data_IF_653215544692
#
_entry.id   IF_653215544692
#
_cell.length_a   1.000
_cell.length_b   1.000
_cell.length_c   1.000
_cell.angle_alpha   90.00
_cell.angle_beta   90.00
_cell.angle_gamma   90.00
#
_symmetry.space_group_name_H-M   'P 1'
#
loop_
_entity.id
_entity.type
_entity.pdbx_description
1 polymer ?
#
# COMPACT_ATOMS: atom_id res chain seq x y z
N UNK A 1 -32.20 1.47 7.69
CA UNK A 1 -31.42 2.31 8.68
C UNK A 1 -30.51 2.70 7.99
N UNK A 2 -29.32 3.23 8.75
CA UNK A 2 -28.22 3.67 7.97
C UNK A 2 -26.88 2.99 6.80
N UNK A 3 -26.77 3.72 5.69
CA UNK A 3 -26.50 2.67 4.29
C UNK A 3 -24.53 1.82 4.79
N UNK A 4 -24.69 1.65 5.99
CA UNK A 4 -22.91 1.46 6.60
C UNK A 4 -22.88 -0.06 6.94
N UNK A 5 -21.84 -0.42 6.72
CA UNK A 5 -21.06 -1.49 7.29
C UNK A 5 -19.94 -1.40 8.20
N UNK A 6 -19.58 -1.99 9.19
CA UNK A 6 -18.13 -1.32 10.22
C UNK A 6 -17.35 -2.88 9.90
N UNK A 7 -16.43 -3.11 9.65
CA UNK A 7 -15.51 -4.34 9.56
C UNK A 7 -14.31 -3.76 10.12
N UNK A 8 -13.95 -5.00 11.41
CA UNK A 8 -12.31 -4.83 12.25
C UNK A 8 -11.63 -5.34 11.55
N UNK A 9 -10.18 -5.05 11.96
CA UNK A 9 -9.00 -5.35 10.97
C UNK A 9 -8.56 -5.85 11.98
N UNK A 10 -6.89 -4.95 12.35
CA UNK A 10 -5.93 -5.11 13.45
C UNK A 10 -5.98 -4.34 14.27
N UNK A 11 -6.08 -4.86 15.47
CA UNK A 11 -5.77 -4.07 16.89
C UNK A 11 -7.05 -2.76 16.94
N UNK A 12 -6.89 -1.31 17.22
CA UNK A 12 -7.69 -0.83 17.16
C UNK A 12 -8.31 -0.54 15.43
N UNK A 13 -8.14 -0.65 14.52
CA UNK A 13 -8.64 -0.60 12.96
C UNK A 13 -9.51 -1.18 12.50
N UNK A 14 -10.40 -0.38 11.66
CA UNK A 14 -11.39 -1.06 11.29
C UNK A 14 -11.47 -0.09 9.90
N UNK A 15 -12.71 -0.73 9.21
CA UNK A 15 -13.19 0.54 8.12
C UNK A 15 -14.54 0.15 7.32
N UNK A 16 -15.26 1.69 8.00
CA UNK A 16 -16.35 2.44 7.46
C UNK A 16 -16.77 1.91 6.28
N UNK A 17 -17.84 1.37 5.69
CA UNK A 17 -18.09 1.32 4.54
C UNK A 17 -19.30 1.97 4.41
N UNK A 18 -19.57 2.98 3.35
CA UNK A 18 -21.02 3.40 3.25
C UNK A 18 -21.31 3.23 2.09
N UNK A 19 -22.51 2.26 1.34
CA UNK A 19 -22.76 2.03 0.17
C UNK A 19 -24.31 2.72 0.04
N UNK A 20 -24.30 4.07 -0.72
CA UNK A 20 -25.68 4.51 -0.89
C UNK A 20 -26.22 4.44 -2.41
N UNK A 21 -27.24 4.13 -2.79
CA UNK A 21 -27.84 4.75 -4.13
C UNK A 21 -27.45 6.37 -4.62
N UNK A 22 -27.44 7.34 -3.63
CA UNK A 22 -27.56 8.68 -3.62
C UNK A 22 -25.51 8.97 -4.25
N UNK A 23 -25.25 9.71 -4.33
CA UNK A 23 -24.06 10.12 -5.14
C UNK A 23 -23.22 10.41 -3.39
N UNK A 24 -22.12 10.18 -3.73
CA UNK A 24 -21.11 10.18 -2.12
C UNK A 24 -20.23 11.11 -2.31
N UNK A 25 -19.52 11.93 -1.85
CA UNK A 25 -17.94 12.69 -1.70
C UNK A 25 -17.18 12.05 -0.93
N UNK A 26 -15.95 12.30 -0.89
CA UNK A 26 -14.59 11.85 -0.26
C UNK A 26 -14.42 13.78 0.07
N UNK A 27 -14.66 14.26 0.06
CA UNK A 27 -14.39 15.74 0.10
C UNK A 27 -15.01 15.80 1.39
N UNK A 28 -14.99 15.44 2.57
CA UNK A 28 -14.88 15.79 4.03
C UNK A 28 -13.72 15.39 4.75
N UNK A 29 -13.97 16.59 5.98
CA UNK A 29 -13.38 15.98 7.36
C UNK A 29 -13.34 14.52 8.07
N UNK A 30 -12.25 14.53 8.61
CA UNK A 30 -12.35 13.18 9.49
C UNK A 30 -13.26 13.54 11.05
N UNK A 31 -13.35 12.71 11.79
CA UNK A 31 -14.05 13.01 13.04
C UNK A 31 -12.90 12.76 14.21
N UNK A 32 -11.37 12.08 13.70
CA UNK A 32 -10.71 11.85 14.60
C UNK A 32 -9.92 12.98 14.48
N UNK A 33 -9.32 13.78 15.85
CA UNK A 33 -8.46 14.90 15.96
C UNK A 33 -7.16 14.34 15.63
N UNK A 34 -6.67 13.14 15.39
CA UNK A 34 -5.47 13.39 15.45
C UNK A 34 -4.43 13.68 16.16
N UNK A 35 -5.08 13.73 17.54
CA UNK A 35 -4.28 14.28 19.09
C UNK A 35 -5.38 13.74 20.27
N UNK A 36 -4.77 12.80 21.08
CA UNK A 36 -4.87 12.74 21.96
C UNK A 36 -5.38 13.54 22.90
N UNK A 37 -6.41 13.69 23.88
CA UNK A 37 -7.24 14.92 24.71
C UNK A 37 -7.78 16.18 24.29
N UNK A 38 -8.13 15.92 22.75
CA UNK A 38 -8.77 16.49 22.23
C UNK A 38 -10.16 16.18 21.82
N UNK A 39 -11.31 16.81 21.17
CA UNK A 39 -12.67 16.61 21.34
C UNK A 39 -12.86 15.68 19.93
N UNK A 40 -13.74 14.48 20.35
CA UNK A 40 -14.25 13.85 18.94
C UNK A 40 -14.92 15.48 17.81
N UNK A 41 -14.37 15.46 16.64
CA UNK A 41 -14.88 15.97 15.95
C UNK A 41 -15.82 16.11 15.22
N UNK A 42 -16.39 16.83 14.41
CA UNK A 42 -17.78 16.97 13.13
C UNK A 42 -16.99 16.69 11.97
N UNK A 43 -17.69 15.70 11.16
CA UNK A 43 -17.31 15.63 9.50
C UNK A 43 -17.93 16.72 8.91
N UNK A 44 -17.50 17.65 8.22
CA UNK A 44 -18.20 18.56 7.15
C UNK A 44 -17.61 18.62 6.29
N UNK A 45 -17.74 19.02 5.11
CA UNK A 45 -17.67 19.32 3.38
C UNK A 45 -16.25 20.04 3.73
N UNK A 46 -15.17 19.62 3.17
CA UNK A 46 -14.04 20.44 2.60
C UNK A 46 -14.49 21.89 2.51
N UNK A 47 -13.49 23.07 2.67
CA UNK A 47 -13.49 24.45 1.94
C UNK A 47 -13.83 24.35 0.58
N UNK A 48 -12.44 23.28 -0.08
CA UNK A 48 -12.66 23.52 -1.62
C UNK A 48 -13.34 22.12 -1.93
N UNK A 49 -14.43 21.77 -1.60
CA UNK A 49 -15.26 21.02 -1.97
C UNK A 49 -15.58 21.57 -3.52
N UNK A 50 -15.68 21.04 -4.89
CA UNK A 50 -16.62 21.41 -5.96
C UNK A 50 -17.93 21.72 -5.31
N UNK A 51 -18.70 22.92 -6.03
CA UNK A 51 -20.40 23.50 -5.66
C UNK A 51 -21.07 21.99 -6.13
N UNK A 52 -20.53 21.31 -7.56
CA UNK A 52 -21.35 20.12 -7.80
C UNK A 52 -21.18 19.18 -6.99
N UNK A 53 -20.02 19.06 -6.39
CA UNK A 53 -19.81 17.80 -5.06
C UNK A 53 -20.74 17.91 -3.59
N UNK A 54 -20.78 19.33 -3.55
CA UNK A 54 -21.02 19.99 -1.98
C UNK A 54 -22.57 18.84 -1.59
N UNK A 55 -23.49 19.22 -2.35
CA UNK A 55 -24.27 17.87 -1.60
C UNK A 55 -24.05 16.55 -1.69
N UNK A 56 -23.50 16.01 -2.05
CA UNK A 56 -22.91 14.88 -1.97
C UNK A 56 -21.93 14.68 -0.58
N UNK A 57 -21.10 15.47 -0.52
CA UNK A 57 -20.18 15.90 0.91
C UNK A 57 -21.33 16.24 1.88
N UNK A 58 -22.01 16.97 2.01
CA UNK A 58 -22.82 17.47 3.40
C UNK A 58 -23.78 16.17 3.62
N UNK A 59 -24.31 15.21 2.39
CA UNK A 59 -25.03 13.88 2.87
C UNK A 59 -23.94 13.03 3.17
N UNK A 60 -22.88 12.58 2.97
CA UNK A 60 -21.83 11.79 3.01
C UNK A 60 -21.39 12.59 4.86
N UNK A 61 -20.92 13.38 4.85
CA UNK A 61 -20.41 14.23 6.40
C UNK A 61 -21.42 13.55 7.43
N UNK A 62 -22.94 13.82 6.77
CA UNK A 62 -24.36 13.41 7.87
C UNK A 62 -24.44 11.94 8.73
N UNK A 63 -23.85 11.09 7.32
CA UNK A 63 -23.79 9.86 7.36
C UNK A 63 -22.81 9.52 8.79
N UNK A 64 -21.71 9.62 8.69
CA UNK A 64 -20.55 10.05 9.54
C UNK A 64 -20.85 10.57 10.46
N UNK A 65 -21.05 11.85 10.76
CA UNK A 65 -21.35 12.02 12.20
C UNK A 65 -22.82 11.21 13.08
N UNK A 66 -23.85 11.02 11.91
CA UNK A 66 -24.61 9.44 12.69
C UNK A 66 -23.87 8.57 12.95
N UNK A 67 -23.36 7.69 12.59
CA UNK A 67 -21.79 6.92 12.81
C UNK A 67 -21.69 6.84 14.31
N UNK A 68 -20.77 8.11 13.99
CA UNK A 68 -19.83 8.93 15.30
C UNK A 68 -20.85 8.83 16.63
N UNK A 69 -22.02 9.04 16.38
CA UNK A 69 -22.93 10.00 17.67
C UNK A 69 -23.83 8.09 18.24
N UNK A 70 -24.17 7.56 17.14
CA UNK A 70 -24.69 5.69 17.31
C UNK A 70 -23.26 5.29 18.00
N UNK A 71 -22.49 5.36 17.43
CA UNK A 71 -21.14 4.23 18.23
C UNK A 71 -20.63 4.25 19.37
N UNK A 72 -21.01 5.96 20.26
CA UNK A 72 -21.05 6.40 21.42
C UNK A 72 -21.86 5.77 21.98
N UNK A 73 -23.47 6.14 21.72
CA UNK A 73 -24.28 5.87 22.30
C UNK A 73 -24.86 4.13 22.50
N UNK A 74 -24.36 3.37 21.67
CA UNK A 74 -24.44 1.65 21.67
C UNK A 74 -22.97 1.26 22.50
N UNK A 75 -21.77 1.54 22.42
CA UNK A 75 -20.86 1.23 22.67
C UNK A 75 -20.63 1.98 24.26
N UNK A 76 -20.84 2.80 24.52
CA UNK A 76 -20.47 3.24 26.13
C UNK A 76 -21.09 2.59 27.42
N UNK A 77 -22.22 1.70 26.61
CA UNK A 77 -23.02 0.74 27.83
C UNK A 77 -22.77 -0.64 27.62
N UNK A 78 -21.72 -0.83 26.63
CA UNK A 78 -21.95 -2.45 25.97
C UNK A 78 -21.33 -2.77 27.34
N UNK A 79 -21.56 -4.52 27.09
CA UNK A 79 -20.76 -5.40 28.63
C UNK A 79 -19.66 -5.22 28.51
N UNK A 80 -18.47 -5.46 27.37
CA UNK A 80 -17.43 -5.25 27.16
C UNK A 80 -16.46 -3.85 27.38
N UNK A 81 -17.27 -2.76 27.47
CA UNK A 81 -16.54 -2.02 27.55
C UNK A 81 -17.33 -1.80 29.29
N UNK A 82 -18.15 -2.50 30.25
CA UNK A 82 -18.20 -2.06 31.58
C UNK A 82 -17.22 -2.97 32.17
N UNK A 83 -17.22 -4.39 31.24
CA UNK A 83 -15.71 -4.95 31.97
C UNK A 83 -14.78 -4.50 32.25
N UNK A 84 -14.42 -3.54 31.16
CA UNK A 84 -13.26 -2.92 30.51
C UNK A 84 -12.84 -2.13 32.12
N UNK A 85 -14.27 -1.25 32.24
CA UNK A 85 -14.02 -0.21 33.20
C UNK A 85 -13.98 -0.53 34.21
N UNK A 86 -14.89 -1.93 34.98
CA UNK A 86 -14.23 -2.95 35.87
C UNK A 86 -12.42 -2.89 36.17
N UNK A 87 -12.11 -3.23 35.60
CA UNK A 87 -10.58 -3.73 35.32
C UNK A 87 -10.26 -2.61 35.29
N UNK A 88 -10.13 -1.23 35.06
CA UNK A 88 -9.93 -0.39 35.17
C UNK A 88 -8.93 0.76 34.11
N UNK A 89 -9.65 -0.49 33.03
CA UNK A 89 -9.66 -0.14 31.44
C UNK A 89 -10.45 0.77 30.74
N UNK A 90 -9.37 1.42 29.69
CA UNK A 90 -10.35 2.61 28.91
C UNK A 90 -11.26 2.01 28.35
N UNK A 91 -12.41 2.46 28.34
CA UNK A 91 -13.34 2.12 27.30
C UNK A 91 -13.00 2.36 25.70
N UNK A 92 -13.41 1.22 24.80
CA UNK A 92 -13.50 1.39 23.63
C UNK A 92 -14.82 1.79 23.34
N UNK A 93 -15.16 3.07 23.18
CA UNK A 93 -16.83 3.67 23.53
C UNK A 93 -17.41 4.63 22.02
N UNK A 94 -16.20 4.23 21.61
CA UNK A 94 -16.44 5.56 20.30
C UNK A 94 -15.29 5.23 19.00
N UNK A 95 -16.20 5.61 17.45
CA UNK A 95 -15.86 4.62 16.14
C UNK A 95 -15.15 6.40 15.77
N UNK A 96 -14.14 6.72 15.53
CA UNK A 96 -13.14 7.76 15.05
C UNK A 96 -13.26 7.06 13.19
N UNK A 97 -14.19 7.97 12.76
CA UNK A 97 -13.78 7.71 11.02
C UNK A 97 -12.75 8.95 10.43
N UNK A 98 -12.02 8.16 9.68
CA UNK A 98 -10.65 9.27 9.34
C UNK A 98 -10.29 8.80 7.75
N UNK A 99 -9.55 9.31 6.75
CA UNK A 99 -9.33 9.39 5.40
C UNK A 99 -10.61 9.11 4.32
N UNK A 100 -11.30 10.02 4.41
CA UNK A 100 -12.61 9.77 3.30
C UNK A 100 -12.24 9.25 1.93
N UNK A 101 -12.66 8.00 1.04
CA UNK A 101 -11.72 8.03 0.21
C UNK A 101 -13.22 7.30 -0.81
N UNK A 102 -12.96 7.25 -2.18
CA UNK A 102 -14.17 6.87 -2.92
C UNK A 102 -13.43 5.67 -3.86
N UNK A 103 -14.10 4.56 -3.57
CA UNK A 103 -13.49 3.57 -4.53
C UNK A 103 -13.48 3.90 -6.00
N UNK A 104 -12.12 3.77 -6.56
CA UNK A 104 -12.14 4.04 -8.18
C UNK A 104 -11.83 2.76 -8.96
N UNK A 105 -11.93 2.88 -10.14
CA UNK A 105 -12.03 1.81 -10.73
C UNK A 105 -10.20 2.06 -11.46
N UNK A 106 -9.74 1.28 -11.04
CA UNK A 106 -8.34 1.27 -11.53
C UNK A 106 -8.05 0.77 -13.00
N UNK A 107 -7.32 1.19 -13.55
CA UNK A 107 -6.75 0.30 -14.93
C UNK A 107 -6.36 -0.60 -14.54
N UNK A 108 -6.20 -2.39 -15.11
CA UNK A 108 -5.71 -3.38 -14.63
C UNK A 108 -4.25 -3.31 -15.21
N UNK A 109 -3.53 -3.83 -13.83
CA UNK A 109 -1.76 -3.97 -14.38
C UNK A 109 -1.73 -4.45 -15.36
N UNK A 110 -2.06 -5.60 -15.41
CA UNK A 110 -1.85 -6.12 -17.26
C UNK A 110 -2.39 -5.40 -18.23
N UNK A 111 -3.11 -4.87 -18.36
CA UNK A 111 -3.79 -4.31 -19.08
C UNK A 111 -2.72 -2.68 -19.44
N UNK A 112 -2.25 -1.95 -18.11
CA UNK A 112 -1.44 -0.89 -18.01
C UNK A 112 0.06 -1.39 -18.77
N UNK A 113 0.57 -2.72 -18.00
CA UNK A 113 2.22 -2.75 -18.31
C UNK A 113 2.45 -4.13 -19.24
N UNK A 114 1.31 -4.48 -19.25
CA UNK A 114 1.87 -5.95 -20.40
C UNK A 114 2.38 -7.00 -19.61
N UNK A 115 2.51 -7.08 -18.31
CA UNK A 115 2.51 -8.35 -17.58
C UNK A 115 1.84 -9.02 -16.89
N UNK A 116 1.74 -10.10 -16.52
CA UNK A 116 0.57 -10.96 -15.42
C UNK A 116 1.24 -10.85 -13.98
N UNK A 117 0.32 -10.35 -13.08
CA UNK A 117 0.80 -9.94 -11.58
C UNK A 117 0.42 -10.68 -10.73
N UNK A 118 1.17 -10.84 -9.87
CA UNK A 118 0.50 -11.63 -8.88
C UNK A 118 1.14 -10.41 -7.82
N UNK A 119 1.19 -11.13 -6.13
CA UNK A 119 1.30 -10.04 -4.91
C UNK A 119 1.74 -11.30 -3.55
N UNK A 120 2.54 -11.11 -3.08
CA UNK A 120 3.07 -11.75 -1.53
C UNK A 120 3.13 -10.18 -0.56
N UNK A 121 1.46 -10.21 0.20
CA UNK A 121 1.79 -9.60 1.29
C UNK A 121 0.90 -9.74 2.45
N UNK A 122 0.56 -9.22 3.40
CA UNK A 122 -0.16 -9.46 4.90
C UNK A 122 -1.13 -8.38 5.00
N UNK A 123 -0.56 -7.42 5.67
CA UNK A 123 -1.57 -5.85 5.41
C UNK A 123 -2.92 -5.86 4.86
N UNK A 124 -4.32 -5.50 5.22
CA UNK A 124 -4.95 -5.39 4.45
C UNK A 124 -4.99 -4.28 3.30
N UNK A 125 -4.52 -3.76 3.82
CA UNK A 125 -4.81 -1.68 2.71
C UNK A 125 -3.62 -2.40 1.59
N UNK A 126 -2.52 -2.91 1.58
CA UNK A 126 -1.28 -3.48 0.30
C UNK A 126 -2.28 -4.47 -0.56
N UNK A 127 -3.26 -5.33 0.29
CA UNK A 127 -3.99 -6.64 -0.66
C UNK A 127 -4.69 -5.45 -1.34
N UNK A 128 -6.04 -4.98 -0.73
CA UNK A 128 -6.39 -3.64 -1.37
C UNK A 128 -6.30 -3.20 -2.35
N UNK A 129 -4.93 -2.85 -2.57
CA UNK A 129 -4.49 -2.04 -3.77
C UNK A 129 -4.01 -3.17 -5.14
N UNK A 130 -3.19 -3.90 -3.90
CA UNK A 130 -2.99 -4.85 -5.18
C UNK A 130 -3.77 -5.40 -5.94
N UNK A 131 -4.95 -5.77 -5.18
CA UNK A 131 -5.96 -6.40 -5.65
C UNK A 131 -7.16 -5.64 -6.32
N UNK A 132 -6.98 -4.27 -6.00
CA UNK A 132 -7.58 -3.17 -7.30
C UNK A 132 -7.19 -2.84 -8.31
N UNK A 133 -5.85 -3.43 -8.33
CA UNK A 133 -4.94 -3.06 -9.90
C UNK A 133 -5.04 -4.39 -10.43
N UNK A 134 -5.62 -5.35 -9.83
CA UNK A 134 -6.07 -6.68 -10.90
C UNK A 134 -4.92 -8.02 -10.53
N UNK A 135 -4.37 -7.70 -9.35
CA UNK A 135 -3.08 -8.60 -8.99
C UNK A 135 -3.95 -9.73 -8.60
N UNK A 136 -3.13 -11.21 -8.79
CA UNK A 136 -2.88 -12.42 -8.08
C UNK A 136 -2.98 -12.37 -6.57
N UNK A 137 -3.21 -12.88 -5.46
CA UNK A 137 -2.51 -13.42 -4.15
C UNK A 137 -1.85 -14.91 -4.17
N UNK A 138 -0.48 -14.40 -3.81
CA UNK A 138 -0.03 -16.12 -3.36
C UNK A 138 -0.41 -15.92 -2.03
N UNK A 139 -0.89 -16.86 -1.57
CA UNK A 139 -1.50 -17.40 -0.31
C UNK A 139 -0.33 -17.61 0.45
N UNK A 140 0.92 -16.74 1.78
CA UNK A 140 1.79 -17.97 2.40
C UNK A 140 1.57 -17.70 4.18
N UNK A 141 1.22 -18.65 4.27
CA UNK A 141 1.14 -19.12 5.86
C UNK A 141 2.35 -18.47 6.57
N UNK A 142 2.23 -18.14 7.53
CA UNK A 142 2.58 -17.43 8.54
C UNK A 142 3.17 -15.65 8.11
N UNK A 143 2.60 -15.18 6.61
CA UNK A 143 2.60 -13.76 6.54
C UNK A 143 1.91 -13.16 7.79
N UNK A 144 2.14 -12.87 8.96
CA UNK A 144 1.35 -11.63 9.57
C UNK A 144 1.38 -10.55 9.90
N UNK A 145 2.88 -9.36 8.75
CA UNK A 145 3.10 -8.41 8.55
C UNK A 145 3.71 -7.82 10.31
N UNK A 146 3.72 -9.00 10.89
CA UNK A 146 4.39 -7.85 12.15
C UNK A 146 5.69 -8.85 12.33
N UNK A 147 6.86 -8.30 12.97
CA UNK A 147 8.05 -8.72 13.48
C UNK A 147 8.26 -10.17 13.71
N UNK A 148 7.28 -11.53 13.51
CA UNK A 148 7.31 -12.60 13.51
C UNK A 148 6.63 -13.38 12.33
N UNK A 149 6.21 -12.48 11.25
CA UNK A 149 6.00 -12.52 9.78
C UNK A 149 7.12 -13.50 9.29
N UNK A 150 6.63 -14.70 8.45
CA UNK A 150 7.66 -15.92 7.73
C UNK A 150 7.89 -14.94 6.83
N UNK A 151 9.44 -14.53 6.65
CA UNK A 151 9.75 -13.39 5.46
C UNK A 151 10.35 -15.06 4.70
N UNK A 152 11.15 -16.10 5.18
CA UNK A 152 11.46 -16.88 4.13
C UNK A 152 10.25 -17.35 3.11
N UNK A 153 8.89 -18.07 4.02
CA UNK A 153 7.56 -18.37 3.24
C UNK A 153 7.22 -17.36 1.90
N UNK A 154 7.59 -16.37 2.37
CA UNK A 154 7.36 -15.07 1.81
C UNK A 154 8.10 -14.95 0.46
N UNK A 155 9.11 -15.05 0.16
CA UNK A 155 10.46 -15.10 -0.80
C UNK A 155 10.33 -16.73 -1.73
N UNK A 156 9.92 -18.02 -1.04
CA UNK A 156 9.57 -19.21 -1.93
C UNK A 156 7.85 -18.70 -2.44
N UNK A 157 7.30 -18.08 -1.45
CA UNK A 157 5.97 -17.84 -2.40
C UNK A 157 6.13 -17.02 -3.68
N UNK A 158 7.24 -15.74 -3.94
CA UNK A 158 7.31 -15.06 -4.96
C UNK A 158 8.35 -16.04 -5.93
N UNK A 159 9.37 -16.99 -5.55
CA UNK A 159 9.73 -17.80 -6.63
C UNK A 159 8.54 -18.83 -7.55
N UNK A 160 8.13 -19.26 -6.55
CA UNK A 160 7.20 -20.01 -7.01
C UNK A 160 6.27 -19.79 -7.84
N UNK A 161 5.44 -18.31 -7.55
CA UNK A 161 4.94 -17.32 -8.70
C UNK A 161 5.28 -17.53 -10.15
N UNK A 162 6.77 -16.89 -9.98
CA UNK A 162 7.43 -16.93 -11.17
C UNK A 162 7.37 -18.05 -12.07
N UNK A 163 7.82 -19.43 -11.09
CA UNK A 163 7.86 -20.69 -11.55
C UNK A 163 6.15 -20.88 -12.47
N UNK A 164 5.39 -20.76 -11.81
CA UNK A 164 4.27 -20.72 -12.00
C UNK A 164 3.64 -19.61 -13.22
N UNK A 165 4.54 -18.51 -14.17
CA UNK A 165 4.11 -18.29 -15.23
C UNK A 165 3.70 -16.64 -14.89
N UNK A 166 4.12 -16.21 -13.57
CA UNK A 166 3.75 -14.66 -13.15
C UNK A 166 4.59 -13.93 -13.54
N UNK A 167 4.74 -12.74 -15.18
CA UNK A 167 6.05 -12.22 -15.22
C UNK A 167 6.36 -10.94 -13.88
N UNK A 168 5.51 -11.01 -13.23
CA UNK A 168 6.05 -9.66 -12.10
C UNK A 168 4.97 -10.29 -10.60
N UNK A 169 6.10 -10.04 -9.30
CA UNK A 169 5.54 -10.11 -8.28
C UNK A 169 5.75 -9.12 -7.40
N UNK A 170 4.79 -8.74 -6.77
CA UNK A 170 4.84 -7.60 -5.69
C UNK A 170 5.14 -8.23 -4.27
N UNK A 171 6.31 -8.28 -4.00
CA UNK A 171 6.53 -8.59 -2.34
C UNK A 171 6.45 -7.64 -1.59
N UNK A 172 5.45 -7.76 -0.08
CA UNK A 172 5.63 -6.32 0.51
C UNK A 172 5.85 -6.94 2.29
N UNK A 173 6.83 -6.08 2.84
CA UNK A 173 7.27 -6.55 4.10
C UNK A 173 6.85 -4.95 4.96
N UNK A 174 5.78 -5.21 6.18
CA UNK A 174 5.23 -4.50 6.69
C UNK A 174 6.09 -4.31 8.15
N UNK A 175 6.44 -4.76 9.21
CA UNK A 175 6.91 -4.96 10.33
C UNK A 175 7.86 -3.48 10.27
N UNK A 176 9.01 -3.18 9.91
CA UNK A 176 9.84 -1.83 9.54
C UNK A 176 9.36 -0.59 9.86
N UNK A 177 8.28 -0.71 8.80
CA UNK A 177 7.28 0.50 9.30
C UNK A 177 6.28 0.71 11.03
N UNK A 178 6.21 -0.34 11.19
CA UNK A 178 5.32 -0.88 12.66
C UNK A 178 6.72 -0.16 13.64
N UNK A 179 7.89 -0.76 13.62
CA UNK A 179 8.95 -0.73 14.17
C UNK A 179 9.60 0.65 14.39
N UNK A 180 9.32 1.76 13.54
CA UNK A 180 9.40 2.86 13.44
C UNK A 180 8.25 3.34 14.15
N UNK A 181 7.07 3.83 13.91
CA UNK A 181 6.22 4.31 14.60
C UNK A 181 6.41 4.16 16.32
N UNK A 182 6.89 2.81 16.32
CA UNK A 182 6.73 2.31 17.80
C UNK A 182 8.53 2.73 18.49
N UNK A 183 9.30 3.91 17.84
CA UNK A 183 10.17 3.93 18.62
C UNK A 183 11.02 3.25 18.63
N UNK A 184 10.96 2.12 17.59
CA UNK A 184 12.03 0.85 18.42
C UNK A 184 13.89 1.11 17.26
N UNK A 185 14.02 2.12 16.79
CA UNK A 185 15.40 1.52 15.92
C UNK A 185 16.20 0.53 15.83
N UNK A 186 16.65 0.22 16.86
CA UNK A 186 17.59 -0.90 17.08
C UNK A 186 16.67 -2.31 16.30
N UNK A 187 15.69 -2.70 16.91
CA UNK A 187 14.83 -3.63 16.54
C UNK A 187 14.68 -3.34 15.02
N UNK A 188 13.68 -2.21 14.58
CA UNK A 188 14.45 -1.79 13.18
C UNK A 188 14.97 -2.70 12.48
N UNK A 189 16.79 -2.06 12.64
CA UNK A 189 17.83 -2.74 12.44
C UNK A 189 17.81 -4.06 11.94
N UNK A 190 17.71 -4.84 13.29
CA UNK A 190 17.99 -6.08 13.46
C UNK A 190 16.45 -6.93 12.40
N UNK A 191 15.43 -6.17 11.95
CA UNK A 191 14.86 -6.65 11.11
C UNK A 191 14.87 -6.39 10.01
N UNK A 192 15.76 -5.69 9.86
CA UNK A 192 16.01 -5.10 8.05
C UNK A 192 17.43 -6.19 7.88
N UNK A 193 18.39 -6.33 8.93
CA UNK A 193 18.98 -7.29 8.73
C UNK A 193 18.70 -9.16 8.38
N UNK A 194 17.25 -9.45 9.45
CA UNK A 194 16.09 -10.83 8.70
C UNK A 194 16.02 -10.39 7.21
N UNK A 195 15.99 -9.33 6.50
CA UNK A 195 14.90 -9.49 5.31
C UNK A 195 16.29 -9.52 4.64
N UNK A 196 17.43 -8.90 4.34
CA UNK A 196 19.03 -9.41 3.79
C UNK A 196 19.10 -10.18 3.82
N UNK A 197 18.82 -11.37 4.90
CA UNK A 197 19.18 -12.15 5.11
C UNK A 197 18.31 -12.90 4.45
N UNK A 198 17.10 -13.25 4.00
CA UNK A 198 16.55 -13.47 3.01
C UNK A 198 16.43 -13.60 1.66
N UNK A 199 16.66 -12.46 1.49
CA UNK A 199 16.73 -11.98 -0.16
C UNK A 199 17.61 -12.86 -1.07
N UNK A 200 18.81 -13.75 0.03
CA UNK A 200 19.68 -14.40 -1.11
C UNK A 200 19.14 -15.49 -2.27
N UNK A 201 18.18 -15.73 -1.99
CA UNK A 201 17.55 -16.71 -2.69
C UNK A 201 16.99 -16.18 -3.81
N UNK A 202 16.33 -14.43 -4.13
CA UNK A 202 16.10 -14.21 -5.02
C UNK A 202 17.27 -13.74 -6.01
N UNK A 203 18.63 -13.50 -5.33
CA UNK A 203 19.68 -13.29 -6.34
C UNK A 203 20.48 -14.18 -6.81
N UNK A 204 19.72 -15.34 -6.71
CA UNK A 204 19.89 -16.77 -7.73
C UNK A 204 19.06 -16.62 -9.25
N UNK A 205 18.14 -16.03 -9.06
CA UNK A 205 17.51 -15.59 -10.47
C UNK A 205 18.02 -15.45 -11.53
N UNK A 206 18.35 -16.22 -12.65
CA UNK A 206 19.28 -15.70 -14.07
C UNK A 206 18.50 -14.66 -14.53
N UNK A 207 16.93 -14.91 -14.90
CA UNK A 207 16.07 -14.19 -15.97
C UNK A 207 15.40 -13.04 -15.04
N UNK A 208 15.69 -12.29 -14.01
CA UNK A 208 14.95 -11.64 -13.08
C UNK A 208 15.47 -10.52 -12.83
N UNK A 209 14.59 -9.04 -12.78
CA UNK A 209 14.93 -8.05 -12.91
C UNK A 209 14.76 -7.65 -11.27
N UNK A 210 14.86 -7.43 -10.16
CA UNK A 210 15.05 -7.29 -8.78
C UNK A 210 15.02 -5.41 -8.63
N UNK A 211 14.11 -5.24 -8.14
CA UNK A 211 13.98 -3.84 -7.21
C UNK A 211 13.39 -3.54 -6.09
N UNK A 212 14.19 -2.96 -5.34
CA UNK A 212 14.08 -3.02 -3.53
C UNK A 212 14.43 -1.80 -3.21
N UNK A 213 13.20 -1.09 -2.69
CA UNK A 213 13.05 0.10 -2.28
C UNK A 213 11.95 0.03 -1.02
N UNK A 214 11.66 1.77 -0.23
CA UNK A 214 10.80 1.64 0.63
C UNK A 214 9.69 2.78 -0.12
N UNK A 215 8.37 2.14 0.10
CA UNK A 215 7.20 3.47 -0.04
C UNK A 215 7.08 4.57 -0.14
N UNK A 216 7.77 4.74 1.53
CA UNK A 216 7.86 5.72 2.25
C UNK A 216 9.23 6.10 3.24
N UNK A 217 9.72 6.94 3.81
CA UNK A 217 10.01 7.04 5.05
C UNK A 217 9.49 7.46 6.10
N UNK A 218 9.88 6.37 7.47
CA UNK A 218 9.17 6.43 8.66
C UNK A 218 10.57 6.95 9.66
N UNK A 219 10.14 8.14 10.45
CA UNK A 219 11.61 8.50 11.00
C UNK A 219 11.17 7.44 12.54
N UNK A 220 12.01 6.88 13.13
CA UNK A 220 12.50 6.11 14.62
C UNK A 220 12.09 7.37 15.88
N UNK A 221 12.87 8.82 15.48
CA UNK A 221 12.35 9.86 16.36
C UNK A 221 11.39 10.55 16.29
N UNK A 222 10.67 10.42 15.65
CA UNK A 222 9.59 11.30 15.27
C UNK A 222 8.25 9.95 15.52
N UNK A 223 8.37 8.72 15.36
CA UNK A 223 7.39 7.89 14.99
C UNK A 223 6.11 7.97 14.06
N UNK A 224 6.50 8.81 12.62
CA UNK A 224 5.90 9.05 12.04
C UNK A 224 6.18 9.03 10.62
N UNK A 225 5.36 9.13 9.50
CA UNK A 225 6.23 9.49 8.09
C UNK A 225 6.36 10.78 8.08
N UNK A 226 7.73 10.66 7.06
CA UNK A 226 8.54 12.04 6.69
C UNK A 226 8.97 11.91 5.15
N UNK A 227 8.49 13.49 4.35
CA UNK A 227 9.19 13.28 3.39
C UNK A 227 10.50 13.42 3.05
N UNK A 228 11.21 12.52 3.65
CA UNK A 228 12.69 12.37 2.98
C UNK A 228 12.40 11.12 2.17
N UNK A 229 13.78 11.03 0.95
CA UNK A 229 13.71 10.05 -0.26
C UNK A 229 14.03 8.52 0.46
N UNK A 230 13.33 7.41 -0.45
CA UNK A 230 13.58 6.28 -0.03
C UNK A 230 14.76 5.44 -0.69
N UNK A 231 15.85 4.83 -0.34
CA UNK A 231 16.84 3.99 -1.58
C UNK A 231 15.95 3.52 -2.46
N UNK A 232 16.64 3.36 -3.26
CA UNK A 232 16.46 2.05 -4.01
C UNK A 232 17.60 1.65 -5.04
N UNK A 233 17.76 0.64 -5.58
CA UNK A 233 18.26 -0.59 -6.24
C UNK A 233 17.43 -1.27 -7.19
N UNK A 234 18.06 -1.41 -8.40
CA UNK A 234 17.88 -2.39 -9.27
C UNK A 234 19.02 -3.29 -9.45
N UNK A 235 18.14 -4.82 -9.78
CA UNK A 235 19.61 -5.91 -9.38
C UNK A 235 18.94 -6.67 -10.47
N UNK A 236 20.11 -7.42 -11.56
CA UNK A 236 19.60 -8.49 -12.37
C UNK A 236 20.83 -9.28 -12.77
N UNK A 237 20.78 -10.37 -12.46
CA UNK A 237 22.10 -11.51 -12.73
C UNK A 237 22.77 -11.13 -14.26
N UNK A 238 21.56 -10.76 -14.84
CA UNK A 238 22.19 -10.37 -16.84
C UNK A 238 23.05 -8.59 -16.64
N UNK A 239 23.42 -8.56 -17.35
CA UNK A 239 24.33 -7.23 -17.29
C UNK A 239 23.55 -5.67 -16.85
N UNK A 240 23.10 -5.28 -16.15
CA UNK A 240 22.71 -3.69 -15.42
C UNK A 240 23.86 -2.75 -15.80
N UNK A 241 24.19 -1.65 -15.85
CA UNK A 241 24.80 -0.89 -16.11
C UNK A 241 24.90 -0.73 -14.65
N UNK A 242 26.44 -0.77 -13.61
CA UNK A 242 26.57 -0.76 -12.42
C UNK A 242 27.39 0.57 -12.10
N UNK A 243 26.98 0.98 -10.75
CA UNK A 243 27.31 2.52 -10.79
C UNK A 243 28.61 1.88 -9.28
N UNK A 244 29.20 3.29 -8.61
CA UNK A 244 29.95 2.84 -7.63
C UNK A 244 29.73 2.55 -6.05
N UNK A 245 27.86 2.92 -5.72
CA UNK A 245 27.68 2.22 -4.70
C UNK A 245 27.92 0.73 -4.01
N UNK A 246 28.27 0.45 -2.66
CA UNK A 246 28.36 -0.63 -2.77
C UNK A 246 27.92 -1.37 -1.36
N UNK A 247 26.87 -0.82 -1.10
CA UNK A 247 26.54 -0.88 0.61
C UNK A 247 24.51 0.15 -0.22
N UNK A 248 23.70 -0.38 0.09
CA UNK A 248 22.17 -0.17 0.17
C UNK A 248 21.81 0.75 1.52
N UNK A 249 22.37 1.78 1.37
CA UNK A 249 21.32 3.08 2.76
C UNK A 249 20.86 4.33 2.04
N UNK A 250 20.42 5.32 2.72
CA UNK A 250 20.01 6.43 2.27
C UNK A 250 21.29 7.45 1.37
N UNK A 251 22.42 7.41 2.55
CA UNK A 251 23.25 8.32 2.24
C UNK A 251 24.23 7.54 0.82
N UNK A 252 24.16 6.39 1.03
CA UNK A 252 25.46 6.06 -0.29
C UNK A 252 24.36 5.84 -1.63
N UNK A 253 23.43 5.88 -1.84
CA UNK A 253 22.36 5.62 -2.75
C UNK A 253 22.86 7.19 -3.09
N UNK A 254 22.92 8.26 -2.50
CA UNK A 254 22.49 9.58 -2.73
C UNK A 254 23.53 10.04 -3.35
N UNK A 255 24.91 9.87 -2.37
CA UNK A 255 26.72 10.08 -2.89
C UNK A 255 26.72 9.63 -3.74
N UNK A 256 26.70 7.95 -4.66
CA UNK A 256 26.76 6.78 -5.49
C UNK A 256 26.14 6.49 -6.32
N UNK A 257 25.56 6.58 -6.25
CA UNK A 257 24.00 6.12 -7.16
C UNK A 257 24.13 6.85 -8.75
N UNK A 258 23.72 6.17 -9.31
CA UNK A 258 23.74 6.52 -10.98
C UNK A 258 22.17 7.30 -11.27
N UNK A 259 21.34 6.85 -10.49
CA UNK A 259 19.61 6.97 -10.97
C UNK A 259 19.17 8.83 -10.73
N UNK A 260 20.26 9.08 -9.73
CA UNK A 260 19.46 10.33 -8.99
C UNK A 260 18.34 10.20 -8.30
N UNK A 261 17.85 11.46 -8.80
CA UNK A 261 15.43 11.20 -7.74
C UNK A 261 15.47 11.15 -8.78
N UNK A 262 14.52 9.89 -8.53
CA UNK A 262 13.52 9.35 -9.35
C UNK A 262 12.13 9.58 -8.66
N UNK A 263 11.52 9.51 -9.68
CA UNK A 263 9.74 9.66 -8.55
C UNK A 263 9.08 7.95 -8.54
N UNK A 264 8.65 7.31 -7.87
CA UNK A 264 7.88 6.41 -7.77
C UNK A 264 6.88 5.80 -9.38
N UNK A 265 6.84 6.95 -9.62
CA UNK A 265 5.85 6.66 -10.83
C UNK A 265 7.24 6.32 -12.11
N UNK A 266 8.45 6.51 -12.03
CA UNK A 266 9.37 5.86 -12.61
C UNK A 266 9.53 4.56 -12.57
N UNK A 267 9.33 4.00 -11.97
CA UNK A 267 9.77 2.60 -11.22
C UNK A 267 9.27 1.90 -12.24
N UNK A 268 8.18 1.75 -12.23
CA UNK A 268 7.97 0.52 -13.92
C UNK A 268 8.32 0.80 -14.88
N UNK A 269 8.28 2.23 -15.26
CA UNK A 269 8.96 2.42 -16.67
C UNK A 269 10.38 1.40 -16.97
N UNK A 270 11.16 1.79 -16.05
CA UNK A 270 12.47 1.41 -15.51
C UNK A 270 12.35 -0.10 -15.49
N UNK A 271 11.57 -1.03 -14.45
CA UNK A 271 11.42 -2.47 -14.29
C UNK A 271 11.23 -2.89 -15.73
N UNK A 272 10.33 -2.21 -16.79
CA UNK A 272 9.71 -2.71 -18.58
C UNK A 272 11.25 -2.49 -19.06
N UNK A 273 12.27 -1.78 -18.63
CA UNK A 273 13.27 -1.71 -19.72
C UNK A 273 14.30 -2.58 -19.45
N UNK A 274 14.72 -2.70 -17.93
CA UNK A 274 15.42 -3.69 -17.53
C UNK A 274 14.90 -4.86 -17.82
N UNK A 275 13.83 -5.61 -17.80
CA UNK A 275 12.98 -6.40 -18.51
C UNK A 275 13.17 -7.08 -19.67
N UNK A 276 13.98 -5.96 -20.77
CA UNK A 276 13.31 -5.95 -22.10
C UNK A 276 11.88 -5.67 -23.06
N UNK A 277 11.37 -5.34 -22.07
CA UNK A 277 10.28 -5.13 -22.64
C UNK A 277 9.05 -3.54 -22.97
N UNK A 278 10.38 -2.98 -22.74
CA UNK A 278 10.04 -1.58 -22.82
C UNK A 278 9.81 -1.29 -24.68
N UNK A 279 8.11 -0.31 -25.28
CA UNK A 279 8.55 0.33 -26.64
C UNK A 279 9.20 1.46 -26.60
N UNK A 280 9.89 1.93 -27.72
CA UNK A 280 10.56 2.73 -28.41
C UNK A 280 9.31 3.86 -28.43
N UNK A 281 9.28 5.08 -28.26
CA UNK A 281 9.13 5.80 -28.42
C UNK A 281 8.27 6.18 -29.65
N UNK A 282 7.13 6.28 -30.25
CA UNK A 282 6.63 6.26 -31.66
C UNK A 282 6.37 4.98 -32.44
N UNK A 283 6.81 4.28 -32.29
CA UNK A 283 6.50 2.99 -32.24
C UNK A 283 4.86 2.63 -31.76
N UNK A 284 3.85 1.99 -33.16
CA UNK A 284 2.34 1.64 -32.41
C UNK A 284 1.74 0.68 -33.00
N UNK A 285 2.54 -0.56 -32.47
CA UNK A 285 2.30 -1.90 -33.08
C UNK A 285 0.72 -2.15 -32.48
N UNK A 286 0.12 -1.74 -31.90
CA UNK A 286 -1.13 -1.56 -31.34
C UNK A 286 -1.96 -0.22 -31.17
N UNK A 287 -3.52 -0.70 -31.39
CA UNK A 287 -4.55 1.03 -31.70
C UNK A 287 -4.36 1.93 -29.77
N UNK A 288 -3.70 0.94 -29.19
CA UNK A 288 -3.25 1.13 -27.69
C UNK A 288 -2.06 1.97 -27.46
N UNK A 289 -1.98 3.04 -26.85
CA UNK A 289 -0.89 3.98 -26.02
C UNK A 289 -0.68 3.07 -25.20
N UNK A 290 0.71 2.01 -25.02
CA UNK A 290 1.15 1.30 -24.58
C UNK A 290 2.62 1.71 -23.96
N UNK A 291 3.29 0.90 -23.18
CA UNK A 291 4.89 1.54 -22.92
C UNK A 291 5.37 -0.18 -22.75
N UNK A 292 4.99 -0.88 -23.74
CA UNK A 292 5.51 -2.23 -23.89
C UNK A 292 5.21 -2.94 -25.20
N UNK A 293 6.05 -3.80 -25.32
CA UNK A 293 5.93 -4.55 -26.75
C UNK A 293 4.39 -5.42 -26.20
N UNK A 294 3.66 -5.70 -27.48
CA UNK A 294 2.74 -6.40 -27.64
C UNK A 294 1.64 -5.87 -29.03
N UNK A 295 1.26 -6.51 -30.00
CA UNK A 295 0.12 -6.58 -31.22
C UNK A 295 -1.05 -6.84 -30.42
N UNK A 296 -1.94 -5.59 -30.00
CA UNK A 296 -3.01 -5.48 -29.97
C UNK A 296 -4.20 -5.45 -31.13
N UNK A 297 -4.81 -6.78 -31.41
CA UNK A 297 -5.84 -6.04 -33.17
C UNK A 297 -6.21 -7.45 -33.49
N UNK A 298 -6.82 -7.53 -34.26
CA UNK A 298 -7.30 -8.43 -35.18
C UNK A 298 -5.69 -8.94 -36.08
N UNK A 299 -5.68 -10.35 -36.64
CA UNK A 299 -5.01 -11.03 -37.33
C UNK A 299 -5.65 -9.33 -38.58
N UNK A 300 -4.53 -9.39 -39.55
CA UNK A 300 -5.27 -9.45 -41.21
C UNK A 300 -6.00 -10.35 -41.94
N UNK A 301 -6.71 -10.69 -42.08
CA UNK A 301 -6.86 -11.53 -42.76
C UNK A 301 -6.94 -11.06 -43.99
N UNK A 302 -5.93 -12.10 -44.86
CA UNK A 302 -4.99 -12.15 -46.21
C UNK A 302 -5.74 -12.86 -46.90
#
# INVERSE_FOLDING_TARGET
GLPVKIYHTLEHRGVLVIKSVEKLSRMVCDTDPHEVGCPVLASEPLEDTPPEEMESARRTAEIINEVTRLSYKVLENHPINREREEKGLLKANVILARGAGIAIKLKPFEEKWGLKPAYVAAGPLYKGVARAAGMDEIHVPGATGTVHTDLNGKVRGVIKALDEGYDFVFLHVKAVDNLSHDKKPKEKALFISRIDATLGELLELEDTVIAVTGDHSTSSVLGRHVGLPTPIVFWSKRNVRRDHANRFTENECAEKGCLGTIYGQNVMPLLLDLANRSMEFGLRPSPKHVLYFGAFGKPLEM
#
